data_IF_350303682040
#
_entry.id   IF_350303682040
#
_cell.length_a   1.000
_cell.length_b   1.000
_cell.length_c   1.000
_cell.angle_alpha   90.00
_cell.angle_beta   90.00
_cell.angle_gamma   90.00
#
_symmetry.space_group_name_H-M   'P 1'
#
loop_
_entity.id
_entity.type
_entity.pdbx_description
1 polymer ?
#
# COMPACT_ATOMS: atom_id res chain seq x y z
N UNK A 1 -17.14 7.90 -10.83
CA UNK A 1 -17.25 9.69 -11.86
C UNK A 1 -15.69 10.10 -10.69
N UNK A 2 -15.87 11.62 -11.20
CA UNK A 2 -15.19 12.55 -10.28
C UNK A 2 -15.80 12.66 -8.93
N UNK A 3 -15.05 12.92 -8.53
CA UNK A 3 -15.09 13.48 -7.00
C UNK A 3 -14.32 14.70 -6.66
N UNK A 4 -15.04 15.82 -6.60
CA UNK A 4 -13.92 17.20 -5.88
C UNK A 4 -14.63 17.50 -4.90
N UNK A 5 -13.13 18.17 -3.52
CA UNK A 5 -13.94 18.27 -2.42
C UNK A 5 -12.71 19.55 -2.08
N UNK A 6 -13.67 20.81 -2.68
CA UNK A 6 -12.47 21.96 -2.54
C UNK A 6 -11.51 22.01 -3.63
N UNK A 7 -10.29 21.39 -3.45
CA UNK A 7 -9.18 21.97 -4.26
C UNK A 7 -8.52 20.55 -4.76
N UNK A 8 -9.12 19.43 -3.95
CA UNK A 8 -8.55 18.09 -4.54
C UNK A 8 -9.87 17.61 -5.27
N UNK A 9 -9.22 16.42 -6.19
CA UNK A 9 -10.29 16.43 -7.03
C UNK A 9 -9.29 14.64 -7.36
N UNK A 10 -10.14 13.57 -7.13
CA UNK A 10 -10.38 12.57 -7.05
C UNK A 10 -10.77 12.24 -8.79
N UNK A 11 -10.17 11.60 -9.09
CA UNK A 11 -10.45 11.45 -10.78
C UNK A 11 -10.93 9.66 -10.54
N UNK A 12 -12.11 10.09 -11.50
CA UNK A 12 -12.90 8.14 -11.30
C UNK A 12 -13.01 7.35 -9.93
N UNK A 13 -13.57 8.47 -8.80
CA UNK A 13 -13.24 7.78 -7.68
C UNK A 13 -14.37 6.35 -7.37
N UNK A 14 -14.10 5.60 -6.57
CA UNK A 14 -14.96 4.92 -6.30
C UNK A 14 -14.90 4.69 -4.38
N UNK A 15 -16.30 4.40 -4.03
CA UNK A 15 -16.82 3.79 -2.72
C UNK A 15 -17.12 2.73 -2.44
N UNK A 16 -15.95 1.86 -1.68
CA UNK A 16 -16.12 0.59 -1.31
C UNK A 16 -15.98 0.41 0.12
N UNK A 17 -17.14 -0.56 0.06
CA UNK A 17 -17.56 -0.97 1.40
C UNK A 17 -16.26 -2.39 2.11
N UNK A 18 -16.26 -3.09 0.96
CA UNK A 18 -15.39 -4.26 1.15
C UNK A 18 -15.30 -4.63 0.03
N UNK A 19 -13.87 -5.57 -0.21
CA UNK A 19 -13.67 -6.63 -1.43
C UNK A 19 -14.55 -7.66 -1.49
N UNK A 20 -14.64 -8.30 -2.32
CA UNK A 20 -15.40 -9.48 -2.70
C UNK A 20 -14.60 -10.57 -1.53
N UNK A 21 -13.26 -10.89 -1.32
CA UNK A 21 -12.75 -11.78 -0.26
C UNK A 21 -12.09 -11.51 1.26
N UNK A 22 -12.53 -9.73 1.23
CA UNK A 22 -12.09 -9.35 2.08
C UNK A 22 -12.77 -8.30 3.33
N UNK A 23 -12.82 -7.95 3.69
CA UNK A 23 -13.69 -7.13 4.93
C UNK A 23 -12.73 -5.97 5.28
N UNK A 24 -13.36 -4.53 4.83
CA UNK A 24 -12.73 -4.01 5.63
C UNK A 24 -13.15 -3.02 6.65
N UNK A 25 -12.64 -2.50 7.34
CA UNK A 25 -12.41 -1.89 9.19
C UNK A 25 -13.62 -0.71 8.71
N UNK A 26 -13.79 -0.17 7.81
CA UNK A 26 -14.92 0.62 7.37
C UNK A 26 -14.93 0.98 5.73
N UNK A 27 -15.57 2.00 4.98
CA UNK A 27 -15.48 2.00 4.10
C UNK A 27 -14.42 2.74 3.45
N UNK A 28 -14.10 2.67 2.71
CA UNK A 28 -12.75 3.69 1.59
C UNK A 28 -12.69 4.26 0.45
N UNK A 29 -12.14 5.65 -0.01
CA UNK A 29 -12.67 5.93 -0.65
C UNK A 29 -11.59 5.93 -2.09
N UNK A 30 -11.46 5.67 -2.98
CA UNK A 30 -10.05 5.65 -3.96
C UNK A 30 -10.12 5.92 -4.99
N UNK A 31 -9.19 6.52 -6.09
CA UNK A 31 -9.56 6.36 -7.64
C UNK A 31 -9.69 4.77 -8.00
N UNK A 32 -10.22 4.73 -9.12
CA UNK A 32 -10.14 3.53 -9.96
C UNK A 32 -9.16 2.68 -9.86
N UNK A 33 -8.00 3.12 -10.40
CA UNK A 33 -7.08 2.18 -10.10
C UNK A 33 -5.97 2.07 -9.19
N UNK A 34 -6.03 2.73 -7.96
CA UNK A 34 -5.86 2.36 -6.51
C UNK A 34 -6.67 1.18 -5.83
N UNK A 35 -8.13 1.17 -6.03
CA UNK A 35 -8.69 0.62 -5.94
C UNK A 35 -8.78 -0.98 -6.27
N UNK A 36 -8.56 -0.93 -7.90
CA UNK A 36 -8.11 -2.13 -8.35
C UNK A 36 -6.21 -2.49 -8.10
N UNK A 37 -5.85 -1.55 -7.96
CA UNK A 37 -4.40 -2.42 -7.34
C UNK A 37 -4.43 -2.99 -5.56
N UNK A 38 -5.33 -2.33 -5.05
CA UNK A 38 -5.67 -2.69 -3.57
C UNK A 38 -6.05 -4.44 -3.49
N UNK A 39 -7.13 -4.35 -4.30
CA UNK A 39 -7.93 -5.51 -4.85
C UNK A 39 -7.02 -6.59 -4.93
N UNK A 40 -6.26 -6.31 -6.06
CA UNK A 40 -5.42 -7.44 -6.70
C UNK A 40 -4.12 -7.95 -5.03
N UNK A 41 -3.88 -6.81 -4.67
CA UNK A 41 -2.60 -7.00 -3.39
C UNK A 41 -3.17 -8.08 -2.16
N UNK A 42 -4.84 -7.96 -1.69
CA UNK A 42 -5.04 -8.03 -1.27
C UNK A 42 -5.85 -9.80 -1.25
N UNK A 43 -6.23 -9.62 -2.63
CA UNK A 43 -6.26 -10.98 -3.42
C UNK A 43 -4.92 -12.35 -3.36
N UNK A 44 -3.75 -11.33 -3.39
CA UNK A 44 -2.46 -12.19 -3.85
C UNK A 44 -2.17 -12.56 -2.06
N UNK A 45 -1.75 -11.77 -1.28
CA UNK A 45 -1.60 -11.82 0.43
C UNK A 45 -2.74 -12.32 1.47
N UNK A 46 -3.85 -13.06 0.29
CA UNK A 46 -4.85 -13.85 0.97
C UNK A 46 -5.68 -12.93 2.10
N UNK A 47 -5.64 -12.06 2.03
CA UNK A 47 -6.63 -10.80 3.63
C UNK A 47 -7.64 -11.68 3.64
N UNK A 48 -8.14 -11.58 4.46
CA UNK A 48 -9.64 -11.84 4.71
C UNK A 48 -10.02 -10.85 5.99
N UNK A 49 -9.50 -9.88 6.51
CA UNK A 49 -9.61 -9.01 7.47
C UNK A 49 -8.69 -7.57 7.22
N UNK A 50 -8.84 -6.62 7.28
CA UNK A 50 -8.05 -5.19 6.88
C UNK A 50 -8.82 -3.97 7.86
N UNK A 51 -7.18 -3.57 8.78
CA UNK A 51 -8.04 -2.47 9.24
C UNK A 51 -7.09 -1.16 8.73
N UNK A 52 -7.84 -0.70 8.24
CA UNK A 52 -7.09 0.94 7.53
C UNK A 52 -7.35 1.86 8.61
N UNK A 53 -6.24 2.83 8.60
CA UNK A 53 -6.30 4.51 8.82
C UNK A 53 -6.58 5.31 7.98
N UNK A 54 -7.03 5.52 7.04
CA UNK A 54 -7.53 5.99 5.97
C UNK A 54 -7.55 5.66 4.20
N UNK A 55 -8.05 6.63 3.55
CA UNK A 55 -7.94 6.48 2.20
C UNK A 55 -8.00 8.02 1.71
N UNK A 56 -8.97 8.12 0.78
CA UNK A 56 -9.21 9.82 0.69
C UNK A 56 -8.96 10.74 1.73
N UNK A 57 -8.30 12.01 1.72
CA UNK A 57 -8.14 12.68 2.82
C UNK A 57 -7.89 13.83 1.67
N UNK A 58 -8.23 15.37 1.48
CA UNK A 58 -7.91 16.33 1.16
C UNK A 58 -6.71 17.53 1.53
N UNK A 59 -5.66 16.78 1.93
CA UNK A 59 -4.91 17.43 2.97
C UNK A 59 -3.25 18.16 1.92
N UNK A 60 -2.48 18.80 2.82
CA UNK A 60 -1.04 18.49 2.21
C UNK A 60 -0.65 17.42 2.97
N UNK A 61 0.95 16.79 2.70
CA UNK A 61 1.62 16.33 3.46
C UNK A 61 2.13 16.73 4.36
N UNK A 62 2.48 16.06 5.88
CA UNK A 62 2.94 17.36 7.39
C UNK A 62 4.26 17.79 6.90
N UNK A 63 4.03 19.18 7.08
CA UNK A 63 5.68 19.78 7.42
C UNK A 63 5.97 20.18 6.06
N UNK A 64 4.93 20.15 5.03
CA UNK A 64 4.90 20.20 3.78
C UNK A 64 3.96 21.01 2.96
N UNK A 65 4.04 21.93 1.64
CA UNK A 65 2.87 22.85 0.90
C UNK A 65 2.74 21.50 0.37
N UNK A 66 3.43 20.31 -0.25
CA UNK A 66 2.75 19.69 -1.04
C UNK A 66 1.58 18.86 -0.48
N UNK A 67 1.05 18.22 -1.73
CA UNK A 67 -0.40 17.75 -1.42
C UNK A 67 0.23 16.05 -1.07
N UNK A 68 -0.41 15.50 -0.73
CA UNK A 68 -0.74 14.14 0.01
C UNK A 68 -1.02 13.18 -1.37
N UNK A 69 -0.85 12.08 -1.16
CA UNK A 69 -1.29 11.31 -1.93
C UNK A 69 -2.74 10.83 -1.60
N UNK A 70 -3.16 10.95 -0.70
CA UNK A 70 -4.39 10.53 0.18
C UNK A 70 -5.30 12.03 -0.29
N UNK A 71 -5.34 12.88 -0.86
CA UNK A 71 -5.72 13.81 -1.11
C UNK A 71 -6.37 13.82 -3.10
N UNK A 72 -5.58 12.90 -3.62
CA UNK A 72 -5.85 12.09 -5.02
C UNK A 72 -6.69 10.73 -5.09
N UNK A 73 -6.89 10.23 -4.08
CA UNK A 73 -7.51 9.29 -4.18
C UNK A 73 -6.73 8.17 -4.07
N UNK A 74 -4.96 8.10 -3.93
CA UNK A 74 -4.09 7.41 -4.73
C UNK A 74 -2.98 6.61 -3.47
N UNK A 75 -3.97 7.05 -2.37
CA UNK A 75 -2.86 6.25 -1.13
C UNK A 75 -4.57 5.42 -0.11
N UNK A 76 -3.83 4.65 0.73
CA UNK A 76 -4.37 3.39 1.94
C UNK A 76 -3.38 3.43 2.57
N UNK A 77 -3.94 3.87 3.95
CA UNK A 77 -2.66 3.40 4.91
C UNK A 77 -3.53 2.23 5.60
N UNK A 78 -2.44 1.27 6.19
CA UNK A 78 -3.02 -0.56 6.38
C UNK A 78 -2.10 -0.88 7.59
N UNK A 79 -2.98 -1.01 8.92
CA UNK A 79 -2.60 -0.52 10.41
C UNK A 79 -2.97 -2.60 10.88
N UNK A 80 -3.74 -3.12 10.14
CA UNK A 80 -3.56 -4.26 10.49
C UNK A 80 -4.14 -5.38 9.46
N UNK A 81 -3.41 -6.37 8.85
CA UNK A 81 -3.93 -8.05 7.83
C UNK A 81 -4.45 -9.03 8.46
N UNK A 82 -5.79 -9.54 8.84
CA UNK A 82 -5.96 -10.93 9.34
C UNK A 82 -5.13 -11.02 10.51
N UNK A 83 -5.48 -9.63 11.83
CA UNK A 83 -4.77 -9.45 12.79
C UNK A 83 -3.64 -9.55 13.32
N UNK A 84 -2.87 -9.38 12.24
CA UNK A 84 -1.22 -9.33 12.37
C UNK A 84 -1.78 -7.67 11.98
N UNK A 85 -0.74 -7.11 13.32
CA UNK A 85 -0.71 -5.81 13.66
C UNK A 85 0.41 -5.10 12.96
N UNK A 86 0.40 -3.82 12.37
CA UNK A 86 1.82 -3.20 11.29
C UNK A 86 2.74 -2.32 12.80
N UNK A 87 1.75 -2.36 13.95
CA UNK A 87 2.49 -1.42 15.34
C UNK A 87 3.36 -2.44 16.04
N UNK A 88 2.47 -3.89 16.43
CA UNK A 88 3.15 -4.79 17.30
C UNK A 88 4.02 -5.84 16.99
N UNK A 89 3.65 -6.01 15.34
CA UNK A 89 4.83 -7.03 14.77
C UNK A 89 5.50 -6.73 13.72
N UNK A 90 5.80 -5.52 13.43
CA UNK A 90 6.60 -5.39 12.46
C UNK A 90 8.00 -5.66 12.35
N UNK A 91 8.75 -5.26 14.07
CA UNK A 91 10.14 -6.03 14.46
C UNK A 91 10.10 -7.27 15.20
N UNK A 92 9.07 -7.51 15.12
CA UNK A 92 8.88 -8.81 15.51
C UNK A 92 9.64 -10.30 14.55
N UNK A 93 10.48 -10.93 15.09
CA UNK A 93 10.99 -12.28 14.38
C UNK A 93 9.96 -13.22 14.51
N UNK A 94 8.90 -13.13 14.07
CA UNK A 94 7.33 -14.06 14.25
C UNK A 94 6.81 -14.49 13.14
N UNK A 95 5.95 -15.14 12.55
CA UNK A 95 5.11 -15.84 12.06
C UNK A 95 4.25 -14.03 11.22
N UNK A 96 3.82 -13.48 12.16
CA UNK A 96 3.37 -12.43 12.42
C UNK A 96 3.72 -10.98 11.48
N UNK A 97 5.18 -11.30 11.89
CA UNK A 97 5.64 -9.91 11.54
C UNK A 97 6.42 -10.38 10.60
N UNK A 98 6.64 -11.82 10.14
CA UNK A 98 7.11 -12.00 8.62
C UNK A 98 5.95 -12.03 7.30
N UNK A 99 4.93 -12.15 7.95
CA UNK A 99 3.56 -12.23 7.19
C UNK A 99 3.47 -10.63 6.60
N UNK A 100 3.13 -9.49 8.00
CA UNK A 100 3.03 -8.27 7.47
C UNK A 100 4.26 -7.46 6.67
N UNK A 101 5.73 -8.10 6.94
CA UNK A 101 6.54 -7.58 6.14
C UNK A 101 6.39 -8.32 4.35
N UNK A 102 6.41 -9.59 4.60
CA UNK A 102 6.07 -10.12 3.26
C UNK A 102 5.03 -9.68 2.53
N UNK A 103 3.75 -8.96 2.99
CA UNK A 103 2.81 -8.53 2.48
C UNK A 103 3.22 -6.73 1.76
N UNK A 104 3.85 -6.17 2.90
CA UNK A 104 4.34 -5.09 2.17
C UNK A 104 5.27 -4.56 1.11
N UNK A 105 6.47 -5.89 1.01
CA UNK A 105 7.08 -6.36 -0.27
C UNK A 105 5.89 -7.12 -1.72
N UNK A 106 5.24 -7.70 -1.54
CA UNK A 106 4.43 -8.06 -2.63
C UNK A 106 3.44 -6.52 -2.80
N UNK A 107 2.92 -5.67 -1.69
CA UNK A 107 2.40 -4.46 -2.05
C UNK A 107 3.69 -3.75 -3.65
N UNK A 108 4.74 -3.64 -3.40
CA UNK A 108 5.28 -3.44 -4.84
C UNK A 108 5.22 -3.68 -5.93
N UNK A 109 4.17 -4.69 -6.34
CA UNK A 109 3.75 -5.35 -7.43
C UNK A 109 2.67 -4.77 -7.91
N UNK A 110 1.95 -3.65 -6.50
CA UNK A 110 0.60 -3.11 -7.46
C UNK A 110 0.96 -1.60 -6.90
N UNK A 111 1.59 -1.19 -5.76
CA UNK A 111 1.85 0.02 -5.99
C UNK A 111 2.86 0.60 -6.20
N UNK A 112 3.05 1.82 -6.70
CA UNK A 112 4.82 2.66 -6.69
C UNK A 112 5.34 3.20 -5.61
N UNK A 113 4.58 2.32 -4.55
CA UNK A 113 5.07 3.09 -2.97
C UNK A 113 4.94 2.22 -2.16
N UNK A 114 5.92 1.31 -1.34
CA UNK A 114 5.15 0.73 -0.26
C UNK A 114 6.34 1.41 1.02
N UNK A 115 5.37 2.76 1.88
CA UNK A 115 6.36 3.13 3.11
C UNK A 115 5.91 2.16 4.58
N UNK A 116 7.35 1.81 5.18
CA UNK A 116 7.08 0.67 6.25
C UNK A 116 7.22 1.74 7.67
N UNK A 117 7.35 1.20 8.62
CA UNK A 117 7.91 1.42 9.95
C UNK A 117 9.45 1.76 9.55
N UNK A 118 10.12 1.46 8.98
CA UNK A 118 11.46 1.51 8.72
C UNK A 118 11.79 2.49 7.97
N UNK A 119 10.67 2.83 7.16
CA UNK A 119 11.54 4.14 6.49
C UNK A 119 11.50 5.52 7.64
N UNK A 120 10.36 5.75 8.82
CA UNK A 120 10.02 6.93 9.46
C UNK A 120 8.90 7.03 10.87
N UNK A 121 9.34 7.66 11.55
CA UNK A 121 8.91 7.94 12.65
C UNK A 121 6.99 7.44 12.43
N UNK A 122 6.82 8.80 11.36
CA UNK A 122 5.34 8.68 10.61
C UNK A 122 4.59 7.68 10.40
N UNK A 123 5.35 6.37 9.62
CA UNK A 123 5.00 5.22 9.69
C UNK A 123 4.81 4.46 9.97
N UNK A 124 5.24 4.64 11.99
CA UNK A 124 5.70 3.61 12.58
C UNK A 124 4.45 2.39 13.21
N UNK A 125 3.47 2.62 12.74
CA UNK A 125 2.08 2.04 12.95
C UNK A 125 1.21 1.51 11.82
N UNK A 126 1.59 1.61 10.66
CA UNK A 126 1.09 1.17 9.36
C UNK A 126 1.90 1.21 8.11
N UNK A 127 1.45 0.64 7.31
CA UNK A 127 2.16 0.97 5.98
C UNK A 127 1.48 1.90 5.03
N UNK A 128 1.98 2.45 4.39
CA UNK A 128 1.30 3.34 3.67
C UNK A 128 1.89 3.04 2.25
N UNK A 129 0.45 2.85 1.65
CA UNK A 129 1.05 2.33 0.04
C UNK A 129 0.07 3.15 -1.01
N UNK A 130 0.82 4.18 -2.22
CA UNK A 130 0.22 4.95 -2.84
C UNK A 130 1.29 4.60 -4.46
N UNK A 131 0.32 5.36 -5.25
CA UNK A 131 0.44 5.18 -6.41
C UNK A 131 1.28 6.54 -7.28
N UNK A 132 1.26 7.22 -6.25
CA UNK A 132 2.41 8.86 -6.51
C UNK A 132 3.46 8.24 -6.99
N UNK A 133 4.47 9.37 -7.50
CA UNK A 133 5.63 8.82 -7.90
C UNK A 133 6.97 9.46 -6.48
N UNK A 134 7.35 8.38 -6.84
CA UNK A 134 8.10 7.63 -5.70
C UNK A 134 8.95 6.87 -6.05
N UNK A 135 9.96 5.99 -5.25
CA UNK A 135 11.15 5.01 -5.67
C UNK A 135 11.03 3.69 -4.56
N UNK A 136 10.24 3.88 -3.63
CA UNK A 136 10.56 2.50 -2.34
C UNK A 136 10.22 1.48 -2.79
N UNK A 137 9.48 1.46 -4.53
CA UNK A 137 9.19 0.21 -4.95
C UNK A 137 10.39 0.31 -5.93
N UNK A 138 11.10 0.88 -6.27
CA UNK A 138 11.92 0.68 -7.93
C UNK A 138 13.20 -0.07 -7.48
N UNK A 139 13.38 0.08 -6.00
CA UNK A 139 14.70 -1.05 -5.63
C UNK A 139 14.24 -2.30 -5.75
N UNK A 140 13.26 -2.75 -5.27
CA UNK A 140 12.63 -4.59 -5.12
C UNK A 140 12.13 -4.95 -6.84
N UNK A 141 11.92 -3.75 -7.71
CA UNK A 141 12.17 -4.16 -9.21
C UNK A 141 13.40 -4.36 -9.87
N UNK A 142 14.76 -3.84 -9.51
CA UNK A 142 15.91 -3.75 -9.86
C UNK A 142 16.13 -5.33 -9.50
N UNK A 143 16.33 -4.87 -8.22
CA UNK A 143 16.62 -6.71 -7.47
C UNK A 143 16.02 -7.86 -8.06
N UNK A 144 14.95 -7.91 -8.00
CA UNK A 144 14.45 -8.80 -9.37
C UNK A 144 15.02 -8.82 -10.78
N UNK A 145 15.41 -8.00 -11.40
CA UNK A 145 15.42 -8.07 -12.70
C UNK A 145 16.98 -8.61 -12.33
N UNK A 146 17.69 -8.34 -11.56
CA UNK A 146 19.24 -8.65 -11.20
C UNK A 146 19.27 -9.89 -10.73
N UNK A 147 18.25 -10.66 -10.02
CA UNK A 147 18.31 -12.09 -9.84
C UNK A 147 17.91 -12.91 -10.98
N UNK A 148 16.89 -12.33 -11.79
CA UNK A 148 16.25 -13.13 -12.88
C UNK A 148 17.78 -12.98 -14.22
N UNK A 149 18.37 -11.77 -13.91
CA UNK A 149 19.38 -11.84 -14.96
C UNK A 149 20.57 -13.05 -14.50
N UNK A 150 20.93 -13.49 -12.80
CA UNK A 150 21.39 -13.93 -12.51
C UNK A 150 21.50 -15.59 -12.53
N UNK A 151 20.37 -15.35 -12.09
CA UNK A 151 19.37 -17.26 -12.28
C UNK A 151 19.56 -17.50 -14.18
N UNK A 152 19.20 -16.80 -14.99
CA UNK A 152 19.34 -16.85 -16.79
C UNK A 152 20.82 -17.13 -16.55
N UNK A 153 22.13 -16.56 -16.51
CA UNK A 153 23.09 -16.56 -16.86
C UNK A 153 24.03 -17.86 -16.13
N UNK A 154 23.33 -18.59 -14.78
CA UNK A 154 23.72 -19.73 -14.66
C UNK A 154 22.44 -20.88 -15.03
N UNK A 155 21.74 -20.75 -15.73
CA UNK A 155 21.49 -21.66 -16.68
C UNK A 155 22.64 -22.32 -17.73
N UNK A 156 23.04 -21.25 -18.33
CA UNK A 156 23.62 -21.15 -19.81
C UNK A 156 25.56 -21.23 -19.69
N UNK A 157 25.54 -21.74 -17.69
CA UNK A 157 27.11 -22.45 -18.34
C UNK A 157 26.83 -24.04 -17.64
#
# INVERSE_FOLDING_TARGET
GDMKDGICLVKDAVRIEAFPTTKMSGPIVLNCNAALATHRWLKEIKAKDVTHLGTYNCRTMRGSGVMSEHSFGTAIDIASINGNSVKRHWKEKSVHGEYIRKSARIACDYFSNSITPDHNALHHDHLHLDMGYGTTCMSSLVQRITKLAINLSERFR
#
